data_IF_891981887286
#
_entry.id   IF_891981887286
#
_cell.length_a   1.000
_cell.length_b   1.000
_cell.length_c   1.000
_cell.angle_alpha   90.00
_cell.angle_beta   90.00
_cell.angle_gamma   90.00
#
_symmetry.space_group_name_H-M   'P 1'
#
loop_
_entity.id
_entity.type
_entity.pdbx_description
1 polymer ?
#
# COMPACT_ATOMS: atom_id res chain seq x y z
N UNK A 1 -59.21 31.53 -92.62
CA UNK A 1 -57.83 31.68 -91.49
C UNK A 1 -58.10 31.21 -89.81
N UNK A 2 -57.79 30.44 -89.64
CA UNK A 2 -57.50 29.25 -88.48
C UNK A 2 -56.13 29.42 -88.09
N UNK A 3 -55.94 30.35 -87.09
CA UNK A 3 -54.79 29.97 -86.32
C UNK A 3 -54.06 28.68 -85.55
N UNK A 4 -53.34 27.83 -85.56
CA UNK A 4 -52.67 27.43 -84.80
C UNK A 4 -51.57 27.44 -83.70
N UNK A 5 -52.07 28.06 -82.31
CA UNK A 5 -50.99 28.13 -81.49
C UNK A 5 -50.16 26.85 -81.28
N UNK A 6 -48.83 26.62 -80.89
CA UNK A 6 -48.36 26.06 -80.62
C UNK A 6 -47.62 25.73 -79.29
N UNK A 7 -48.42 24.79 -78.56
CA UNK A 7 -48.26 24.44 -77.33
C UNK A 7 -46.75 23.52 -76.94
N UNK A 8 -45.53 24.53 -76.03
CA UNK A 8 -44.59 23.85 -75.75
C UNK A 8 -44.50 22.84 -74.27
N UNK A 9 -44.70 21.99 -74.41
CA UNK A 9 -44.83 20.74 -73.03
C UNK A 9 -43.29 20.88 -73.01
N UNK A 10 -43.18 21.55 -71.78
CA UNK A 10 -41.38 21.58 -71.38
C UNK A 10 -41.40 20.38 -70.22
N UNK A 11 -40.57 19.15 -70.82
CA UNK A 11 -40.04 17.83 -70.32
C UNK A 11 -39.24 18.17 -69.07
N UNK A 12 -40.15 18.49 -68.02
CA UNK A 12 -39.02 18.28 -66.51
C UNK A 12 -38.49 17.11 -66.55
N UNK A 13 -36.84 16.98 -66.36
CA UNK A 13 -35.98 15.14 -66.45
C UNK A 13 -36.62 14.63 -65.06
N UNK A 14 -36.80 13.75 -65.37
CA UNK A 14 -37.68 12.44 -64.18
C UNK A 14 -36.17 12.49 -62.93
N UNK A 15 -34.99 12.76 -63.66
CA UNK A 15 -33.68 12.46 -62.77
C UNK A 15 -33.30 13.43 -61.55
N UNK A 16 -33.97 14.88 -61.50
CA UNK A 16 -34.53 15.55 -60.41
C UNK A 16 -35.06 15.38 -58.73
N UNK A 17 -36.42 14.20 -59.27
CA UNK A 17 -36.92 13.56 -58.16
C UNK A 17 -35.82 12.26 -57.44
N UNK A 18 -35.17 11.61 -58.45
CA UNK A 18 -34.64 10.50 -57.74
C UNK A 18 -33.43 10.84 -57.00
N UNK A 19 -32.67 12.13 -57.27
CA UNK A 19 -31.35 12.68 -56.46
C UNK A 19 -31.76 13.27 -55.20
N UNK A 20 -33.29 14.26 -55.24
CA UNK A 20 -33.52 14.73 -53.98
C UNK A 20 -34.38 13.31 -52.83
N UNK A 21 -34.37 12.31 -53.63
CA UNK A 21 -35.32 11.68 -52.60
C UNK A 21 -34.35 10.97 -52.32
N UNK A 22 -32.81 10.53 -52.56
CA UNK A 22 -31.61 9.67 -51.94
C UNK A 22 -30.83 11.08 -51.39
N UNK A 23 -30.54 12.02 -51.62
CA UNK A 23 -30.14 12.73 -50.56
C UNK A 23 -31.42 12.94 -49.25
N UNK A 24 -32.49 13.37 -49.75
CA UNK A 24 -33.34 12.84 -47.76
C UNK A 24 -33.54 11.89 -47.20
N UNK A 25 -33.27 10.38 -48.34
CA UNK A 25 -33.05 8.95 -47.70
C UNK A 25 -31.81 9.18 -46.66
N UNK A 26 -30.36 9.42 -47.77
CA UNK A 26 -29.45 9.82 -47.02
C UNK A 26 -28.81 10.88 -45.81
N UNK A 27 -30.05 12.03 -45.86
CA UNK A 27 -30.43 12.89 -44.25
C UNK A 27 -31.40 11.98 -43.22
N UNK A 28 -31.44 10.82 -43.68
CA UNK A 28 -31.92 10.21 -42.21
C UNK A 28 -30.93 9.57 -41.57
N UNK A 29 -30.10 9.54 -41.61
CA UNK A 29 -28.50 8.84 -40.88
C UNK A 29 -29.14 9.22 -39.39
N UNK A 30 -29.74 8.34 -38.68
CA UNK A 30 -30.25 8.47 -37.33
C UNK A 30 -29.23 9.74 -36.43
N UNK A 31 -30.11 10.25 -35.95
CA UNK A 31 -30.40 10.73 -35.01
C UNK A 31 -30.26 10.16 -34.20
N UNK A 32 -29.45 9.76 -33.40
CA UNK A 32 -29.22 8.33 -32.44
C UNK A 32 -29.69 9.72 -30.97
N UNK A 33 -31.29 9.51 -30.59
CA UNK A 33 -31.21 10.59 -29.38
C UNK A 33 -30.47 9.21 -28.44
N UNK A 34 -28.94 9.95 -28.01
CA UNK A 34 -28.86 9.35 -26.82
C UNK A 34 -29.95 10.17 -25.94
N UNK A 35 -30.46 9.08 -25.19
CA UNK A 35 -30.76 9.99 -24.33
C UNK A 35 -30.05 10.05 -22.84
N UNK A 36 -29.75 11.31 -22.22
CA UNK A 36 -28.74 10.68 -20.80
C UNK A 36 -29.76 10.39 -19.70
N UNK A 37 -29.34 9.10 -19.22
CA UNK A 37 -29.99 8.38 -18.36
C UNK A 37 -29.69 9.09 -17.13
N UNK A 38 -30.50 9.75 -16.20
CA UNK A 38 -30.47 9.98 -14.81
C UNK A 38 -30.31 8.69 -14.25
N UNK A 39 -29.61 8.24 -12.77
CA UNK A 39 -29.62 7.49 -11.93
C UNK A 39 -28.76 7.21 -11.04
N UNK A 40 -28.30 6.20 -10.48
CA UNK A 40 -27.44 6.01 -9.33
C UNK A 40 -26.62 4.49 -9.79
N UNK A 41 -25.28 5.04 -9.40
CA UNK A 41 -24.12 3.57 -9.23
C UNK A 41 -23.95 3.48 -7.78
N UNK A 42 -24.41 1.91 -7.40
CA UNK A 42 -23.74 1.52 -6.15
C UNK A 42 -22.68 1.06 -5.86
N UNK A 43 -22.24 0.76 -4.49
CA UNK A 43 -21.19 -0.02 -3.86
C UNK A 43 -20.95 0.39 -2.70
N UNK A 44 -19.78 -0.72 -2.38
CA UNK A 44 -19.24 -0.81 -1.41
C UNK A 44 -17.32 -0.61 -1.17
N UNK A 45 -16.59 0.15 -0.79
CA UNK A 45 -15.25 0.52 -0.74
C UNK A 45 -15.08 -0.58 0.03
N UNK A 46 -14.05 -1.52 0.17
CA UNK A 46 -13.80 -2.61 1.49
C UNK A 46 -12.26 -2.60 1.46
N UNK A 47 -11.75 -3.34 2.42
CA UNK A 47 -10.54 -3.63 3.08
C UNK A 47 -10.78 -5.02 2.78
N UNK A 48 -9.52 -5.38 1.67
CA UNK A 48 -9.58 -6.88 1.61
C UNK A 48 -8.05 -7.21 1.58
N UNK A 49 -8.32 -8.01 2.97
CA UNK A 49 -7.91 -8.33 3.61
C UNK A 49 -6.45 -10.07 3.03
N UNK A 50 -7.41 -10.63 2.97
CA UNK A 50 -6.52 -11.54 1.78
C UNK A 50 -6.23 -11.64 0.66
N UNK A 51 -6.69 -10.31 -0.22
CA UNK A 51 -5.54 -10.16 -1.29
C UNK A 51 -6.43 -10.76 -2.57
N UNK A 52 -7.28 -11.25 -2.52
CA UNK A 52 -8.53 -11.91 -3.38
C UNK A 52 -9.36 -11.53 -4.49
N UNK A 53 -9.62 -9.99 -4.09
CA UNK A 53 -10.12 -9.49 -5.04
C UNK A 53 -11.59 -9.59 -5.03
N UNK A 54 -12.12 -9.95 -3.76
CA UNK A 54 -13.78 -10.41 -3.68
C UNK A 54 -13.90 -10.15 -2.44
N UNK A 55 -15.18 -9.26 -1.84
CA UNK A 55 -15.06 -9.10 -0.82
C UNK A 55 -15.48 -10.03 0.26
N UNK A 56 -14.93 -10.47 1.56
CA UNK A 56 -15.47 -11.33 2.14
C UNK A 56 -15.90 -11.11 3.39
N UNK A 57 -16.99 -12.35 4.16
CA UNK A 57 -18.04 -11.97 5.03
C UNK A 57 -16.90 -10.93 6.50
N UNK A 58 -15.70 -10.75 6.58
CA UNK A 58 -15.18 -10.35 7.64
C UNK A 58 -14.42 -9.41 7.64
N UNK A 59 -14.62 -8.45 6.07
CA UNK A 59 -13.77 -7.67 5.25
C UNK A 59 -15.05 -6.39 5.50
N UNK A 60 -14.06 -5.82 6.42
CA UNK A 60 -14.97 -4.45 6.53
C UNK A 60 -15.25 -3.30 5.82
N UNK A 61 -15.77 -2.55 5.39
CA UNK A 61 -15.97 -1.34 4.45
C UNK A 61 -14.79 -0.23 4.92
N UNK A 62 -14.49 0.36 3.89
CA UNK A 62 -13.34 1.55 4.12
C UNK A 62 -14.26 3.10 3.75
N UNK A 63 -14.37 4.04 4.41
CA UNK A 63 -14.76 5.28 4.30
C UNK A 63 -13.91 6.31 3.86
N UNK A 64 -14.40 7.43 3.37
CA UNK A 64 -13.52 8.15 2.95
C UNK A 64 -12.97 8.46 1.41
N UNK A 65 -13.08 6.87 0.51
CA UNK A 65 -12.51 6.88 -0.69
C UNK A 65 -13.42 7.87 -1.53
N UNK A 66 -12.60 8.22 -2.76
CA UNK A 66 -13.43 9.40 -3.59
C UNK A 66 -13.62 8.51 -4.74
N UNK A 67 -15.20 8.57 -5.32
CA UNK A 67 -15.76 8.01 -6.36
C UNK A 67 -16.06 8.70 -7.21
N UNK A 68 -15.53 8.81 -8.61
CA UNK A 68 -15.67 9.92 -9.82
C UNK A 68 -16.40 9.29 -10.81
N UNK A 69 -17.63 9.52 -11.70
CA UNK A 69 -18.47 8.90 -12.97
C UNK A 69 -17.49 10.00 -13.93
N UNK A 70 -17.50 9.07 -15.00
CA UNK A 70 -16.97 9.89 -16.23
C UNK A 70 -17.89 9.55 -17.69
N UNK A 71 -18.09 10.41 -18.25
CA UNK A 71 -18.64 10.02 -19.80
C UNK A 71 -17.17 9.84 -20.83
N UNK A 72 -18.37 9.42 -21.89
CA UNK A 72 -17.02 8.84 -22.76
C UNK A 72 -15.99 9.69 -23.96
N UNK A 73 -16.67 10.93 -23.35
CA UNK A 73 -15.65 12.44 -23.57
C UNK A 73 -14.51 12.66 -22.21
N UNK A 74 -14.56 11.79 -21.08
CA UNK A 74 -13.44 11.99 -20.11
C UNK A 74 -14.07 13.07 -19.29
N UNK A 75 -15.24 13.53 -19.11
CA UNK A 75 -16.16 14.90 -18.43
C UNK A 75 -16.43 14.19 -17.36
N UNK A 76 -16.36 14.73 -16.13
CA UNK A 76 -16.83 14.46 -14.84
C UNK A 76 -18.57 14.62 -14.91
N UNK A 77 -19.14 13.21 -14.28
CA UNK A 77 -20.80 13.57 -14.44
C UNK A 77 -21.06 12.91 -13.22
N UNK A 78 -20.68 12.79 -12.01
CA UNK A 78 -20.40 12.70 -11.23
C UNK A 78 -19.25 12.20 -10.07
N UNK A 79 -19.74 12.65 -8.70
CA UNK A 79 -18.77 12.22 -7.53
C UNK A 79 -19.44 12.00 -6.13
N UNK A 80 -18.72 11.23 -5.46
CA UNK A 80 -19.34 11.37 -3.82
C UNK A 80 -17.81 10.61 -3.23
N UNK A 81 -18.58 10.02 -2.02
CA UNK A 81 -17.46 9.31 -1.53
C UNK A 81 -18.06 8.33 -0.53
N UNK A 82 -17.36 7.33 -0.42
CA UNK A 82 -17.60 6.04 0.56
C UNK A 82 -18.04 6.90 1.82
N UNK A 83 -18.51 5.81 2.64
CA UNK A 83 -19.38 6.37 4.14
C UNK A 83 -18.85 5.73 5.22
N UNK A 84 -17.97 6.78 5.99
CA UNK A 84 -17.65 6.67 7.35
C UNK A 84 -18.00 6.16 8.31
N UNK A 85 -20.12 6.37 7.92
CA UNK A 85 -20.26 5.92 9.36
C UNK A 85 -20.25 4.26 9.78
N UNK A 86 -19.90 3.65 10.95
CA UNK A 86 -19.94 2.58 11.65
C UNK A 86 -21.31 1.79 10.77
N UNK A 87 -22.48 2.24 10.29
CA UNK A 87 -23.44 1.31 10.00
C UNK A 87 -23.83 0.97 8.65
N UNK A 88 -22.98 1.61 7.61
CA UNK A 88 -23.02 1.52 6.32
C UNK A 88 -21.61 1.90 5.53
N UNK A 89 -20.84 1.64 6.34
CA UNK A 89 -19.25 1.46 6.36
C UNK A 89 -18.81 1.58 5.12
N UNK A 90 -18.04 2.17 4.27
CA UNK A 90 -17.44 1.98 3.06
C UNK A 90 -18.87 1.51 1.52
N UNK A 91 -19.87 1.82 2.31
CA UNK A 91 -21.29 1.85 0.98
C UNK A 91 -20.91 3.49 0.75
N UNK A 92 -21.68 3.75 -0.77
CA UNK A 92 -21.42 5.02 -1.06
C UNK A 92 -22.58 5.01 -2.72
N UNK A 93 -23.50 5.67 -2.79
CA UNK A 93 -24.18 6.14 -3.87
C UNK A 93 -23.61 7.49 -4.93
N UNK A 94 -22.96 6.87 -6.27
CA UNK A 94 -23.09 8.18 -6.77
C UNK A 94 -24.00 8.12 -8.58
N UNK A 95 -24.92 9.37 -7.95
CA UNK A 95 -25.51 9.94 -8.69
C UNK A 95 -25.00 10.34 -10.21
N UNK A 96 -25.71 10.09 -11.51
CA UNK A 96 -24.84 10.15 -12.50
C UNK A 96 -26.14 10.84 -13.52
N UNK A 97 -25.36 11.63 -14.40
CA UNK A 97 -26.55 11.88 -15.60
C UNK A 97 -25.41 11.09 -16.66
N UNK A 98 -25.84 10.14 -17.55
CA UNK A 98 -25.23 9.77 -18.26
C UNK A 98 -25.92 9.37 -20.14
N UNK A 99 -24.86 9.88 -21.07
CA UNK A 99 -25.51 9.54 -22.45
C UNK A 99 -25.12 8.67 -23.12
N UNK A 100 -23.95 7.85 -22.78
CA UNK A 100 -23.47 6.41 -22.79
C UNK A 100 -23.88 4.80 -22.38
N UNK A 101 -23.85 3.98 -22.92
CA UNK A 101 -24.64 2.89 -21.98
C UNK A 101 -23.58 2.35 -20.69
N UNK A 102 -22.14 2.88 -20.40
CA UNK A 102 -21.25 2.30 -19.53
C UNK A 102 -20.88 3.68 -18.92
N UNK A 103 -20.72 4.10 -17.62
CA UNK A 103 -20.16 5.02 -17.23
C UNK A 103 -18.68 4.70 -16.33
N UNK A 104 -17.37 5.92 -17.10
CA UNK A 104 -16.27 5.10 -16.11
C UNK A 104 -16.53 5.38 -14.66
N UNK A 105 -16.36 4.59 -13.87
CA UNK A 105 -16.39 5.10 -12.60
C UNK A 105 -14.83 4.69 -12.20
N UNK A 106 -14.10 5.75 -11.66
CA UNK A 106 -12.68 5.86 -10.80
C UNK A 106 -13.18 6.16 -9.49
N UNK A 107 -12.02 5.35 -8.92
CA UNK A 107 -12.24 4.98 -7.28
C UNK A 107 -10.44 5.69 -6.75
N UNK A 108 -10.38 6.79 -6.05
CA UNK A 108 -9.64 7.37 -5.39
C UNK A 108 -9.30 6.61 -3.91
N UNK A 109 -8.62 5.61 -3.77
CA UNK A 109 -8.41 5.26 -2.02
C UNK A 109 -7.92 6.27 -1.06
N UNK A 110 -8.24 6.46 0.13
CA UNK A 110 -8.10 7.46 1.54
C UNK A 110 -6.79 6.67 1.86
N UNK A 111 -5.64 7.93 2.04
CA UNK A 111 -4.76 7.25 3.13
C UNK A 111 -4.89 6.29 4.33
N UNK A 112 -4.24 5.30 4.86
CA UNK A 112 -3.13 4.36 3.77
C UNK A 112 -3.52 3.59 3.19
N UNK A 113 -4.12 3.70 2.28
CA UNK A 113 -5.22 2.75 1.85
C UNK A 113 -4.44 2.63 0.11
N UNK A 114 -4.10 1.48 -0.64
CA UNK A 114 -3.72 1.22 -1.68
C UNK A 114 -5.10 0.36 -2.42
N UNK A 115 -4.56 0.46 -3.87
CA UNK A 115 -5.63 -0.80 -5.06
C UNK A 115 -5.46 -2.41 -4.50
N UNK A 116 -5.86 -2.81 -4.02
CA UNK A 116 -5.82 -4.26 -3.82
C UNK A 116 -5.55 -5.15 -4.86
N UNK A 117 -5.47 -6.52 -5.15
CA UNK A 117 -5.31 -7.20 -6.41
C UNK A 117 -6.77 -6.98 -7.30
N UNK A 118 -6.69 -7.22 -8.56
CA UNK A 118 -7.95 -7.88 -9.06
C UNK A 118 -8.41 -8.67 -9.18
N UNK A 119 -9.71 -8.97 -8.68
CA UNK A 119 -10.38 -10.04 -8.96
C UNK A 119 -11.64 -10.04 -8.70
N UNK A 120 -12.69 -11.00 -8.62
CA UNK A 120 -14.00 -11.12 -9.40
C UNK A 120 -14.89 -10.15 -8.89
N UNK A 121 -14.84 -9.75 -7.58
CA UNK A 121 -15.81 -8.57 -7.09
C UNK A 121 -14.93 -7.53 -6.77
N UNK A 122 -13.24 -7.40 -7.27
CA UNK A 122 -12.79 -6.48 -6.87
C UNK A 122 -12.04 -6.31 -8.52
N UNK A 123 -12.90 -5.41 -9.35
CA UNK A 123 -11.98 -5.00 -10.65
C UNK A 123 -10.99 -3.48 -10.18
N UNK A 124 -10.14 -3.57 -11.32
CA UNK A 124 -9.30 -1.99 -10.85
C UNK A 124 -9.88 -0.91 -9.84
N UNK A 125 -8.93 0.19 -10.31
CA UNK A 125 -9.54 1.29 -9.77
C UNK A 125 -10.35 1.75 -10.74
N UNK A 126 -10.21 1.75 -12.06
CA UNK A 126 -10.79 2.32 -12.93
C UNK A 126 -12.31 0.84 -13.53
N UNK A 127 -13.47 1.36 -13.80
CA UNK A 127 -14.37 0.15 -13.79
C UNK A 127 -15.52 0.88 -14.76
N UNK A 128 -15.87 0.23 -15.63
CA UNK A 128 -17.83 0.36 -16.49
C UNK A 128 -18.53 -0.06 -16.36
N UNK A 129 -19.64 0.74 -15.72
CA UNK A 129 -20.93 -0.30 -15.37
C UNK A 129 -21.82 0.62 -15.71
N UNK A 130 -22.99 0.29 -15.65
CA UNK A 130 -24.05 1.31 -16.14
C UNK A 130 -24.68 1.76 -15.48
N UNK A 131 -25.40 3.04 -15.74
CA UNK A 131 -26.36 3.12 -14.85
C UNK A 131 -27.57 2.34 -14.22
N UNK A 132 -27.58 2.75 -12.87
CA UNK A 132 -28.40 1.70 -12.05
C UNK A 132 -27.78 0.25 -11.50
N UNK A 133 -26.02 0.60 -11.89
CA UNK A 133 -24.66 -0.79 -12.07
C UNK A 133 -24.63 -0.42 -10.23
N UNK A 134 -24.17 -2.22 -9.70
CA UNK A 134 -22.89 -1.73 -9.05
C UNK A 134 -21.33 -1.84 -9.15
N UNK A 135 -20.63 -1.11 -8.39
CA UNK A 135 -18.98 -1.18 -8.79
C UNK A 135 -17.98 -1.35 -6.91
N UNK A 136 -18.09 -2.66 -7.02
CA UNK A 136 -17.41 -2.49 -5.67
C UNK A 136 -15.73 -2.91 -5.92
N UNK A 137 -14.97 -2.34 -5.12
CA UNK A 137 -13.93 -1.73 -5.01
C UNK A 137 -12.85 -2.00 -3.38
N UNK A 138 -12.18 -3.34 -3.96
CA UNK A 138 -11.31 -3.97 -2.60
C UNK A 138 -9.88 -2.67 -2.41
N UNK A 139 -9.40 -2.67 -1.23
CA UNK A 139 -8.06 -1.19 -0.96
C UNK A 139 -7.45 -2.36 -0.11
N UNK A 140 -6.21 -2.09 -0.03
CA UNK A 140 -5.55 -2.68 1.11
C UNK A 140 -4.53 -2.02 1.75
N UNK A 141 -4.23 -1.86 2.85
CA UNK A 141 -3.38 -1.38 3.92
C UNK A 141 -1.38 -1.99 3.79
N UNK A 142 -0.46 -1.36 3.77
CA UNK A 142 0.87 -1.60 4.07
C UNK A 142 0.22 -3.17 5.41
N UNK A 143 1.21 -3.75 5.22
CA UNK A 143 0.93 -4.62 6.43
C UNK A 143 0.00 -5.72 6.09
N UNK A 144 -1.27 -5.54 5.20
CA UNK A 144 -2.52 -6.72 5.07
C UNK A 144 -2.07 -7.89 4.81
N UNK A 145 -1.38 -8.00 3.67
CA UNK A 145 -0.69 -9.28 3.12
C UNK A 145 0.28 -9.76 3.43
N UNK A 146 0.50 -10.78 4.01
CA UNK A 146 1.28 -11.62 4.16
C UNK A 146 1.38 -13.02 3.27
N UNK A 147 1.48 -12.82 2.27
CA UNK A 147 1.56 -14.04 1.26
C UNK A 147 3.08 -14.74 1.09
N UNK A 148 3.26 -15.67 2.22
CA UNK A 148 4.51 -16.38 2.20
C UNK A 148 5.99 -14.92 1.99
N UNK A 149 6.27 -14.45 3.17
CA UNK A 149 6.53 -13.40 3.67
C UNK A 149 8.27 -13.64 3.80
N UNK A 150 9.38 -13.22 3.58
CA UNK A 150 10.27 -13.04 4.57
C UNK A 150 10.29 -12.83 5.72
N UNK A 151 11.17 -14.10 6.63
CA UNK A 151 11.15 -13.60 8.26
C UNK A 151 12.17 -13.08 8.33
N UNK A 152 12.64 -12.91 9.51
CA UNK A 152 13.72 -12.03 9.76
C UNK A 152 14.01 -12.18 11.36
N UNK A 153 14.97 -12.03 12.55
CA UNK A 153 15.46 -12.27 13.45
C UNK A 153 16.56 -11.77 13.78
N UNK A 154 17.32 -11.42 15.02
CA UNK A 154 18.44 -10.84 15.56
C UNK A 154 18.66 -12.45 15.78
N UNK A 155 20.32 -12.47 16.14
CA UNK A 155 20.98 -13.51 17.19
C UNK A 155 21.92 -12.57 18.18
N UNK A 156 21.90 -13.05 19.00
CA UNK A 156 22.63 -12.49 20.40
C UNK A 156 24.00 -13.10 20.42
N UNK A 157 24.97 -12.09 19.54
CA UNK A 157 26.43 -12.83 19.92
C UNK A 157 26.86 -12.73 20.95
N UNK A 158 27.84 -13.77 21.77
CA UNK A 158 28.39 -13.17 23.22
C UNK A 158 29.81 -12.21 22.70
N UNK A 159 30.27 -12.11 23.36
CA UNK A 159 31.45 -11.16 23.87
C UNK A 159 31.46 -9.48 22.99
N UNK A 160 32.95 -8.70 22.94
CA UNK A 160 32.79 -7.68 22.16
C UNK A 160 32.18 -8.00 20.84
N UNK A 161 31.24 -6.84 20.48
CA UNK A 161 30.67 -7.33 18.78
C UNK A 161 31.85 -6.55 18.07
N UNK A 162 32.74 -5.61 18.40
CA UNK A 162 33.22 -4.15 17.37
C UNK A 162 33.80 -4.61 16.42
N UNK A 163 34.17 -6.02 16.13
CA UNK A 163 34.91 -6.39 14.95
C UNK A 163 34.29 -7.59 14.73
N UNK A 164 33.44 -8.89 15.31
CA UNK A 164 32.26 -9.91 14.75
C UNK A 164 31.89 -10.02 13.49
N UNK A 165 32.49 -10.32 12.40
CA UNK A 165 31.09 -10.69 11.47
C UNK A 165 30.14 -12.05 11.77
N UNK A 166 29.87 -12.62 13.22
CA UNK A 166 29.04 -13.33 12.97
C UNK A 166 27.60 -12.75 12.70
N UNK A 167 26.82 -13.49 12.38
CA UNK A 167 25.31 -13.35 11.63
C UNK A 167 25.14 -12.32 13.41
N UNK A 168 24.58 -11.09 13.15
CA UNK A 168 23.62 -10.56 14.21
C UNK A 168 22.47 -10.62 13.70
N UNK A 169 22.05 -10.58 12.54
CA UNK A 169 20.60 -10.57 11.99
C UNK A 169 20.44 -11.42 10.61
N UNK A 170 19.71 -12.09 11.12
CA UNK A 170 19.23 -13.81 9.62
C UNK A 170 18.10 -13.32 9.11
N UNK A 171 18.01 -13.60 8.36
CA UNK A 171 16.61 -13.80 7.26
C UNK A 171 16.36 -15.03 6.64
N UNK A 172 15.03 -15.87 6.41
CA UNK A 172 14.80 -16.94 5.64
C UNK A 172 13.54 -17.06 5.33
N UNK A 173 12.67 -17.65 4.21
CA UNK A 173 11.34 -17.81 3.63
C UNK A 173 10.95 -18.03 4.22
N UNK A 174 8.91 -17.60 4.51
CA UNK A 174 8.00 -18.61 5.70
C UNK A 174 7.95 -20.12 5.04
N UNK A 175 8.13 -20.97 4.20
CA UNK A 175 8.30 -21.95 3.93
C UNK A 175 9.77 -22.98 4.07
N UNK A 176 10.63 -21.82 4.38
CA UNK A 176 11.88 -22.33 4.66
C UNK A 176 11.86 -23.77 5.61
N UNK A 177 12.19 -24.89 5.55
CA UNK A 177 12.44 -25.74 6.78
C UNK A 177 13.89 -26.12 6.35
N UNK A 178 14.45 -26.58 7.68
CA UNK A 178 16.02 -26.77 7.56
C UNK A 178 16.04 -28.48 7.53
N UNK A 179 17.03 -28.61 7.54
CA UNK A 179 17.58 -29.64 7.53
C UNK A 179 19.11 -29.81 8.47
N UNK A 180 19.54 -30.41 9.29
CA UNK A 180 20.78 -30.94 10.32
C UNK A 180 21.55 -30.82 9.42
N UNK A 181 22.35 -29.39 9.30
CA UNK A 181 23.69 -28.96 8.91
C UNK A 181 23.56 -28.08 7.24
N UNK A 182 22.56 -27.16 7.04
CA UNK A 182 22.15 -26.86 6.09
C UNK A 182 21.00 -26.08 6.62
N UNK A 183 21.61 -24.33 7.05
CA UNK A 183 20.96 -23.58 7.77
C UNK A 183 20.33 -22.65 6.16
N UNK A 184 18.64 -22.62 6.14
CA UNK A 184 17.98 -22.20 5.57
C UNK A 184 18.12 -20.38 5.83
N UNK A 185 18.71 -19.91 6.78
CA UNK A 185 18.98 -18.85 6.49
C UNK A 185 19.69 -17.37 6.10
N UNK A 186 20.21 -16.58 5.41
CA UNK A 186 20.83 -16.29 4.87
C UNK A 186 21.25 -14.52 6.03
N UNK A 187 22.55 -14.33 6.20
CA UNK A 187 22.60 -13.02 7.11
C UNK A 187 22.73 -12.19 6.15
N UNK A 188 22.14 -11.02 7.19
CA UNK A 188 21.75 -9.59 6.25
C UNK A 188 22.28 -8.86 7.18
N UNK A 189 23.09 -9.06 8.64
CA UNK A 189 23.99 -7.98 9.45
C UNK A 189 24.30 -8.72 10.46
N UNK A 190 26.04 -8.55 10.30
CA UNK A 190 27.11 -9.38 10.88
C UNK A 190 26.77 -8.11 12.66
N UNK A 191 27.59 -8.57 13.89
CA UNK A 191 27.88 -8.10 14.72
C UNK A 191 28.51 -6.79 14.75
N UNK A 192 29.49 -6.32 13.97
CA UNK A 192 30.14 -5.50 13.85
C UNK A 192 29.29 -4.36 13.05
N UNK A 193 28.51 -4.72 12.26
CA UNK A 193 27.45 -3.65 11.98
C UNK A 193 26.35 -3.01 12.49
N UNK A 194 25.88 -3.99 13.51
CA UNK A 194 24.79 -3.73 14.46
C UNK A 194 25.09 -4.00 15.87
N UNK A 195 25.43 -5.30 16.31
CA UNK A 195 26.16 -5.37 17.66
C UNK A 195 24.43 -6.39 17.99
N UNK A 196 23.89 -5.90 19.20
CA UNK A 196 22.81 -6.40 19.83
C UNK A 196 22.06 -5.67 19.62
N UNK A 197 20.78 -6.16 18.94
CA UNK A 197 19.64 -5.98 18.46
C UNK A 197 18.10 -6.50 18.85
N UNK A 198 17.17 -5.87 19.24
CA UNK A 198 16.06 -6.98 19.32
C UNK A 198 14.70 -6.33 18.67
N UNK A 199 14.41 -5.36 18.99
CA UNK A 199 13.08 -4.83 18.52
C UNK A 199 12.96 -4.77 16.50
N UNK A 200 12.27 -4.96 16.04
CA UNK A 200 12.40 -5.37 14.52
C UNK A 200 11.07 -4.26 14.17
N UNK A 201 11.18 -3.30 12.81
CA UNK A 201 9.93 -3.30 12.40
C UNK A 201 10.20 -3.20 11.18
N UNK A 202 9.45 -3.57 10.33
CA UNK A 202 9.56 -3.46 8.45
C UNK A 202 8.49 -2.50 8.11
N UNK A 203 9.40 -2.00 7.17
CA UNK A 203 8.58 -0.84 6.16
C UNK A 203 8.65 -1.71 5.17
N UNK A 204 7.25 -1.90 4.51
CA UNK A 204 7.14 -2.55 3.26
C UNK A 204 7.14 -1.65 1.74
N UNK A 205 6.41 -0.40 2.33
CA UNK A 205 6.83 0.55 1.13
C UNK A 205 8.41 0.56 0.56
N UNK A 206 9.19 0.48 1.42
CA UNK A 206 10.69 0.70 0.86
C UNK A 206 11.69 -0.43 1.23
N UNK A 207 10.89 -1.37 1.64
CA UNK A 207 11.76 -3.14 1.92
C UNK A 207 12.79 -2.83 3.22
N UNK A 208 12.75 -1.35 3.86
CA UNK A 208 13.44 -1.71 5.03
C UNK A 208 13.03 -2.32 6.28
N UNK A 209 14.40 -2.95 6.88
CA UNK A 209 13.81 -3.77 8.37
C UNK A 209 14.74 -2.72 9.09
N UNK A 210 14.00 -2.33 9.70
CA UNK A 210 14.63 -0.97 11.37
C UNK A 210 15.04 -2.14 12.69
N UNK A 211 15.73 -1.87 12.89
CA UNK A 211 16.39 -2.48 14.44
C UNK A 211 16.92 -1.54 15.41
N UNK A 212 16.31 -1.81 16.86
CA UNK A 212 16.81 -1.31 17.75
C UNK A 212 17.78 -1.55 18.79
N UNK A 213 18.86 -0.66 19.03
CA UNK A 213 19.84 -1.11 19.75
C UNK A 213 18.93 -1.47 21.13
N UNK A 214 19.77 -3.06 21.66
CA UNK A 214 19.06 -3.91 23.01
C UNK A 214 20.15 -4.32 23.83
N UNK A 215 20.04 -3.77 25.17
CA UNK A 215 21.13 -4.37 26.23
C UNK A 215 20.68 -5.79 26.82
N UNK A 216 21.31 -6.71 26.72
CA UNK A 216 21.52 -8.05 26.73
C UNK A 216 22.40 -8.39 27.30
N UNK A 217 23.14 -9.17 28.49
CA UNK A 217 24.34 -9.36 29.15
C UNK A 217 24.72 -10.11 28.40
N UNK A 218 26.31 -9.64 28.57
CA UNK A 218 27.46 -10.54 28.04
C UNK A 218 27.30 -10.32 26.66
N UNK A 219 26.87 -9.63 25.54
CA UNK A 219 26.61 -9.02 24.05
C UNK A 219 26.73 -7.68 24.07
N UNK A 220 27.89 -7.66 23.25
CA UNK A 220 28.05 -6.03 23.09
C UNK A 220 27.65 -5.15 21.79
N UNK A 221 27.23 -3.86 22.19
CA UNK A 221 26.61 -2.69 21.49
C UNK A 221 27.15 -2.80 19.99
N UNK A 222 26.17 -2.26 18.93
CA UNK A 222 27.17 -2.07 17.81
C UNK A 222 28.19 -1.42 17.93
N UNK A 223 28.21 -0.38 16.67
CA UNK A 223 29.39 0.16 16.41
C UNK A 223 29.82 1.48 16.93
N UNK A 224 28.52 2.28 16.84
CA UNK A 224 28.09 3.39 17.45
C UNK A 224 28.69 3.47 19.46
N UNK A 225 28.57 2.32 19.83
CA UNK A 225 28.84 2.06 21.49
C UNK A 225 27.88 2.41 21.84
N UNK A 226 26.58 2.93 21.34
CA UNK A 226 25.05 3.60 22.09
C UNK A 226 24.39 2.30 22.43
N UNK A 227 23.67 2.62 23.47
CA UNK A 227 22.28 1.78 23.64
C UNK A 227 21.08 2.85 22.86
N UNK A 228 21.14 4.16 22.18
CA UNK A 228 20.14 4.44 21.41
C UNK A 228 19.72 4.41 19.91
N UNK A 229 20.87 3.39 19.66
CA UNK A 229 20.94 3.97 18.44
C UNK A 229 19.84 2.48 17.25
N UNK A 230 19.39 3.10 16.46
CA UNK A 230 18.38 2.70 15.65
C UNK A 230 19.26 2.36 14.24
N UNK A 231 19.56 1.21 13.84
CA UNK A 231 19.91 0.67 12.80
C UNK A 231 18.92 0.25 11.69
N UNK A 232 19.07 0.62 10.00
CA UNK A 232 18.35 0.33 9.47
C UNK A 232 18.92 -0.90 8.50
N UNK A 233 18.18 -1.97 7.73
CA UNK A 233 18.78 -2.46 6.34
C UNK A 233 18.51 -2.33 4.85
N UNK A 234 19.28 -2.20 3.84
CA UNK A 234 18.90 -1.94 2.91
C UNK A 234 18.13 -3.71 2.64
N UNK A 235 17.45 -3.35 1.56
CA UNK A 235 16.50 -4.68 0.74
C UNK A 235 17.74 -5.16 0.27
N UNK A 236 19.04 -4.59 -0.55
CA UNK A 236 20.49 -5.19 -0.76
C UNK A 236 21.53 -6.13 -0.14
N UNK A 237 20.97 -5.60 1.26
CA UNK A 237 22.01 -6.05 2.28
C UNK A 237 22.79 -4.88 2.81
N UNK A 238 23.50 -5.03 4.04
CA UNK A 238 24.16 -3.81 4.41
C UNK A 238 23.29 -3.13 5.54
N UNK A 239 23.51 -3.06 6.89
CA UNK A 239 23.16 -2.21 7.57
C UNK A 239 23.65 -0.57 7.86
N UNK A 240 23.36 0.07 8.10
CA UNK A 240 23.73 2.04 8.19
C UNK A 240 22.67 2.13 9.85
N UNK A 241 23.28 3.10 10.43
CA UNK A 241 22.58 3.75 11.41
C UNK A 241 21.60 4.81 10.49
N UNK A 242 20.44 4.39 11.19
CA UNK A 242 19.54 5.63 10.67
C UNK A 242 18.74 6.54 11.40
N UNK A 243 19.24 6.48 13.01
CA UNK A 243 18.86 7.62 13.84
C UNK A 243 19.96 7.54 15.30
N UNK A 244 20.62 8.05 15.85
CA UNK A 244 20.65 8.42 17.20
C UNK A 244 20.13 8.61 18.27
N UNK A 245 19.16 8.13 19.46
CA UNK A 245 18.14 8.67 20.05
C UNK A 245 18.88 9.69 21.32
N UNK A 246 20.15 9.03 21.85
CA UNK A 246 20.70 9.73 22.75
C UNK A 246 21.74 10.98 22.66
N UNK A 247 21.74 11.16 21.41
CA UNK A 247 22.02 13.01 20.92
C UNK A 247 20.86 13.65 20.69
N UNK A 248 19.24 13.74 21.24
CA UNK A 248 18.18 14.40 20.99
C UNK A 248 17.78 14.90 22.03
N UNK A 249 17.41 16.24 22.35
CA UNK A 249 17.09 16.76 23.53
C UNK A 249 15.89 15.99 24.53
N UNK A 250 16.52 15.92 25.34
CA UNK A 250 15.41 15.50 26.33
C UNK A 250 15.25 13.58 25.96
N UNK A 251 16.16 13.21 25.31
CA UNK A 251 16.32 11.51 25.35
C UNK A 251 16.86 10.91 26.15
N UNK A 252 16.80 10.12 26.64
CA UNK A 252 18.34 9.05 27.41
C UNK A 252 17.79 7.75 27.84
N UNK A 253 18.54 7.11 26.34
CA UNK A 253 18.39 5.49 26.51
C UNK A 253 19.41 4.78 27.89
N UNK A 254 19.90 5.83 28.60
CA UNK A 254 20.81 4.89 29.90
C UNK A 254 22.28 4.91 29.17
N UNK A 255 23.33 4.57 29.77
CA UNK A 255 24.68 4.43 29.55
C UNK A 255 24.52 2.67 28.93
N UNK A 256 25.69 2.31 28.04
CA UNK A 256 26.27 1.16 27.84
C UNK A 256 26.80 0.47 29.19
N UNK A 257 26.19 -0.19 29.66
CA UNK A 257 26.93 -0.78 30.94
C UNK A 257 27.97 -2.22 30.93
N UNK A 258 27.89 -2.19 29.43
CA UNK A 258 29.15 -3.56 29.30
C UNK A 258 30.49 -2.74 29.55
N UNK A 259 31.94 -3.71 29.38
CA UNK A 259 33.06 -3.66 29.59
C UNK A 259 33.44 -3.71 27.99
N UNK A 260 34.27 -2.76 27.99
CA UNK A 260 35.13 -2.22 26.63
C UNK A 260 35.75 -3.04 26.40
N UNK A 261 35.87 -3.68 25.10
CA UNK A 261 36.79 -4.38 24.07
C UNK A 261 37.10 -5.81 23.90
N UNK A 262 37.92 -6.15 23.40
CA UNK A 262 37.94 -7.95 23.21
C UNK A 262 38.58 -8.86 24.52
N UNK A 263 39.76 -8.25 25.18
CA UNK A 263 39.96 -8.64 26.35
C UNK A 263 39.33 -8.96 27.88
N UNK A 264 37.80 -8.13 27.89
CA UNK A 264 37.22 -7.81 29.37
C UNK A 264 36.36 -9.14 29.38
N UNK A 265 36.08 -8.91 30.81
CA UNK A 265 35.25 -10.15 30.96
C UNK A 265 33.87 -10.10 30.92
N UNK A 266 33.52 -10.29 29.89
CA UNK A 266 32.34 -10.37 29.13
C UNK A 266 31.43 -11.39 29.66
N UNK A 267 32.10 -12.71 30.17
CA UNK A 267 31.53 -13.38 30.85
C UNK A 267 30.47 -13.63 32.51
N UNK A 268 31.37 -12.08 33.26
CA UNK A 268 31.06 -12.10 34.47
C UNK A 268 30.03 -10.67 34.21
N UNK A 269 30.43 -9.81 33.12
CA UNK A 269 28.93 -8.43 32.38
C UNK A 269 28.48 -8.03 33.76
N UNK A 270 29.16 -7.65 35.07
CA UNK A 270 28.10 -7.40 36.05
C UNK A 270 27.74 -6.21 35.71
N UNK A 271 27.67 -5.07 34.74
CA UNK A 271 27.00 -4.14 34.43
C UNK A 271 25.91 -4.58 33.25
N UNK A 272 26.21 -5.54 32.62
CA UNK A 272 24.87 -6.18 32.31
C UNK A 272 24.20 -7.20 32.43
N UNK A 273 24.52 -7.45 33.82
CA UNK A 273 23.46 -8.28 34.96
C UNK A 273 22.15 -7.44 35.16
N UNK A 274 22.10 -6.47 35.34
CA UNK A 274 21.07 -5.69 36.17
C UNK A 274 20.53 -4.58 35.14
N UNK A 275 20.75 -4.36 33.74
CA UNK A 275 20.47 -3.57 32.87
C UNK A 275 19.21 -4.25 31.85
N UNK A 276 19.39 -5.62 31.03
CA UNK A 276 18.37 -5.74 30.35
C UNK A 276 17.04 -5.58 31.25
N UNK A 277 15.79 -5.14 30.45
CA UNK A 277 14.88 -4.62 30.47
C UNK A 277 14.40 -3.06 31.12
N UNK A 278 15.75 -2.76 31.11
CA UNK A 278 16.10 -1.16 32.10
C UNK A 278 16.57 -0.05 31.57
N UNK A 279 17.33 -0.61 30.53
CA UNK A 279 18.46 0.64 29.53
C UNK A 279 18.45 0.23 28.02
N UNK A 280 18.17 0.94 27.11
CA UNK A 280 18.50 1.04 25.97
C UNK A 280 17.31 0.64 25.39
N UNK A 281 16.72 0.72 24.08
CA UNK A 281 15.56 0.26 23.28
C UNK A 281 15.32 -0.96 23.59
N UNK A 282 13.69 -1.09 23.67
CA UNK A 282 13.02 -2.11 23.45
C UNK A 282 12.16 -2.69 22.51
N UNK A 283 10.90 -3.00 21.86
CA UNK A 283 10.64 -3.29 21.09
C UNK A 283 10.21 -1.96 20.14
N UNK A 284 10.02 -2.25 18.69
CA UNK A 284 9.76 -1.19 17.90
C UNK A 284 8.45 -1.75 17.22
N UNK A 285 7.57 -0.52 16.35
CA UNK A 285 6.52 -1.13 15.59
C UNK A 285 6.39 0.20 14.78
N UNK A 286 6.10 -0.11 13.58
CA UNK A 286 5.81 0.93 12.56
C UNK A 286 4.17 0.98 12.42
N UNK A 287 3.56 2.46 12.17
CA UNK A 287 1.95 2.50 12.02
C UNK A 287 1.99 2.33 11.12
N UNK A 288 0.67 1.52 10.72
CA UNK A 288 -0.04 1.55 9.33
C UNK A 288 -0.13 2.24 7.72
N UNK A 289 0.32 3.70 7.93
CA UNK A 289 0.32 4.33 7.34
C UNK A 289 1.57 4.51 7.19
N UNK A 290 2.95 3.69 7.40
CA UNK A 290 4.29 3.79 7.45
C UNK A 290 5.31 4.87 7.19
N UNK A 291 4.42 5.95 8.48
CA UNK A 291 4.92 7.58 8.10
C UNK A 291 5.66 7.41 10.06
N UNK A 292 5.26 6.52 10.86
CA UNK A 292 5.85 6.96 11.91
C UNK A 292 6.19 5.44 13.07
N UNK A 293 7.57 5.40 13.12
CA UNK A 293 8.14 4.47 13.94
C UNK A 293 8.38 4.49 15.17
N UNK A 294 7.42 3.60 15.87
CA UNK A 294 7.49 3.73 17.48
C UNK A 294 8.29 2.97 18.17
N UNK A 295 8.92 3.40 19.34
CA UNK A 295 10.26 2.55 19.98
C UNK A 295 9.53 2.66 21.26
N UNK A 296 10.30 1.76 22.36
CA UNK A 296 9.92 1.46 23.66
C UNK A 296 11.74 2.29 24.30
N UNK A 297 12.02 3.48 24.70
CA UNK A 297 12.95 3.24 25.51
C UNK A 297 13.14 2.87 27.20
N UNK A 298 13.21 1.66 27.37
CA UNK A 298 13.60 0.87 28.57
C UNK A 298 13.68 2.39 29.85
N UNK A 299 15.04 3.38 29.49
CA UNK A 299 15.52 3.81 30.26
C UNK A 299 14.68 4.79 30.93
N UNK A 300 13.78 5.88 30.34
CA UNK A 300 12.76 6.60 30.77
C UNK A 300 11.50 5.72 30.82
N UNK A 301 10.94 4.64 30.57
CA UNK A 301 9.70 4.22 30.55
C UNK A 301 8.81 4.75 29.63
N UNK A 302 9.14 5.33 28.12
CA UNK A 302 8.44 5.75 27.36
C UNK A 302 8.31 5.37 26.00
#
# INVERSE_FOLDING_TARGET
MMNRHPHNRAHIPLRVFVLAGLILALLVISLQVVNAQAGVITGIVYRDYDNNGARGATEPGVGGATITGYDDAGTPIGTTTSSSDPATLGQYTLPVVASGALVRVEFTPPTPYRTAIFGGNSPTSVQFVPVGGVADFGVQAPGDVCNNPRLATSCFIPGDNSTSTTRAVVSWDYYANGRTGTYPETTIATANEVGTVYGLAFQSSTQTLFEASYVRRGTGQGPTNSTGTIYRMSPTGGASVFMELNGLAGIDTGANPHPNGMAAPWIQDPGGFVAPGKIGLGDMDISSDETTLYVMNLNQRE
#
